data_IF_354601966527
#
_entry.id   IF_354601966527
#
_cell.length_a   1.000
_cell.length_b   1.000
_cell.length_c   1.000
_cell.angle_alpha   90.00
_cell.angle_beta   90.00
_cell.angle_gamma   90.00
#
_symmetry.space_group_name_H-M   'P 1'
#
loop_
_entity.id
_entity.type
_entity.pdbx_description
1 polymer ?
#
# COMPACT_ATOMS: atom_id res chain seq x y z
N UNK A 1 4.57 -3.03 -22.16
CA UNK A 1 4.22 -1.91 -22.04
C UNK A 1 3.44 -1.85 -20.37
N UNK A 2 2.67 -2.45 -20.23
CA UNK A 2 1.55 -2.61 -18.78
C UNK A 2 2.26 -2.38 -17.55
N UNK A 3 3.87 -2.94 -17.78
CA UNK A 3 4.29 -3.03 -16.05
C UNK A 3 4.76 -1.72 -15.49
N UNK A 4 5.54 -0.75 -16.42
CA UNK A 4 5.52 0.30 -15.75
C UNK A 4 4.57 0.73 -15.12
N UNK A 5 3.82 1.12 -16.04
CA UNK A 5 2.14 1.85 -15.44
C UNK A 5 1.41 1.02 -14.34
N UNK A 6 1.57 -0.14 -14.14
CA UNK A 6 1.54 -0.61 -12.88
C UNK A 6 2.10 -0.54 -11.58
N UNK A 7 3.65 -0.62 -12.10
CA UNK A 7 4.44 0.05 -10.87
C UNK A 7 4.53 1.31 -10.13
N UNK A 8 4.58 2.31 -11.54
CA UNK A 8 3.50 3.95 -10.74
C UNK A 8 2.56 3.97 -10.54
N UNK A 9 1.02 2.98 -10.47
CA UNK A 9 -0.01 3.07 -9.69
C UNK A 9 0.17 2.54 -8.49
N UNK A 10 1.04 1.93 -8.50
CA UNK A 10 1.46 0.86 -6.91
C UNK A 10 2.30 1.73 -6.25
N UNK A 11 3.18 2.87 -6.68
CA UNK A 11 3.85 3.93 -5.96
C UNK A 11 3.09 4.68 -5.55
N UNK A 12 1.88 5.28 -6.15
CA UNK A 12 0.79 6.30 -5.97
C UNK A 12 -0.10 6.06 -4.70
N UNK A 13 -0.18 4.72 -5.07
CA UNK A 13 -1.46 4.08 -4.16
C UNK A 13 -0.43 3.48 -2.60
N UNK A 14 0.71 3.32 -2.40
CA UNK A 14 2.21 3.06 -1.88
C UNK A 14 1.63 4.56 -0.69
N UNK A 15 1.99 5.71 -1.54
CA UNK A 15 1.90 6.79 -1.06
C UNK A 15 1.02 7.15 -0.25
N UNK A 16 -0.46 7.20 -0.76
CA UNK A 16 -1.74 7.33 -0.12
C UNK A 16 -2.04 6.59 0.72
N UNK A 17 -1.90 5.04 0.61
CA UNK A 17 -1.61 4.71 2.09
C UNK A 17 -0.70 4.91 3.04
N UNK A 18 0.44 5.59 2.84
CA UNK A 18 1.51 5.56 4.43
C UNK A 18 0.55 6.70 4.36
N UNK A 19 0.70 8.02 3.99
CA UNK A 19 -0.45 9.36 3.89
C UNK A 19 -1.40 9.34 5.22
N UNK A 20 -2.30 8.12 4.77
CA UNK A 20 -3.22 7.63 5.91
C UNK A 20 -2.90 6.98 6.93
N UNK A 21 -2.51 5.92 7.06
CA UNK A 21 -2.00 5.42 8.23
C UNK A 21 -1.29 6.72 9.16
N UNK A 22 -0.54 7.61 8.38
CA UNK A 22 0.33 8.63 9.27
C UNK A 22 -1.09 9.75 9.67
N UNK A 23 -1.77 9.81 8.97
CA UNK A 23 -3.37 10.35 9.46
C UNK A 23 -3.99 9.82 10.82
N UNK A 24 -4.38 8.57 10.50
CA UNK A 24 -4.84 7.95 11.57
C UNK A 24 -3.73 7.66 12.87
N UNK A 25 -2.65 7.44 12.53
CA UNK A 25 -1.73 7.70 13.79
C UNK A 25 -2.08 8.80 14.70
N UNK A 26 -1.68 10.26 14.15
CA UNK A 26 -2.46 11.36 14.65
C UNK A 26 -3.48 11.57 15.33
N UNK A 27 -4.70 10.96 14.44
CA UNK A 27 -6.14 11.00 14.82
C UNK A 27 -6.50 10.51 16.24
N UNK A 28 -5.67 9.42 15.84
CA UNK A 28 -5.78 8.49 17.35
C UNK A 28 -4.64 8.62 18.53
N UNK A 29 -4.21 9.15 18.52
CA UNK A 29 -2.81 9.21 19.88
C UNK A 29 -3.31 8.55 20.58
N UNK A 30 -4.30 8.75 21.44
CA UNK A 30 -4.48 8.60 22.73
C UNK A 30 -4.81 7.06 22.87
N UNK A 31 -5.32 6.27 21.94
CA UNK A 31 -4.83 4.92 21.53
C UNK A 31 -3.54 4.36 21.10
N UNK A 32 -2.56 3.92 22.04
CA UNK A 32 -1.58 3.37 22.09
C UNK A 32 -0.95 2.45 20.94
N UNK A 33 -2.11 1.96 20.98
CA UNK A 33 -2.01 0.44 20.33
C UNK A 33 -2.11 0.48 18.69
N UNK A 34 -3.45 1.27 18.28
CA UNK A 34 -3.71 1.74 16.98
C UNK A 34 -2.92 2.46 16.24
N UNK A 35 -2.27 3.91 17.36
CA UNK A 35 -1.52 5.23 16.71
C UNK A 35 0.08 4.00 16.23
N UNK A 36 0.73 3.48 17.50
CA UNK A 36 1.72 2.57 16.44
C UNK A 36 2.20 2.11 15.71
N UNK A 37 0.69 1.06 15.97
CA UNK A 37 0.64 -0.25 14.65
C UNK A 37 0.32 0.53 13.60
N UNK A 38 0.01 2.01 13.59
CA UNK A 38 -0.39 2.68 11.68
C UNK A 38 0.80 3.24 11.51
N UNK A 39 1.66 4.14 12.72
CA UNK A 39 3.11 4.56 12.75
C UNK A 39 3.82 3.60 12.23
N UNK A 40 3.66 2.66 12.40
CA UNK A 40 4.90 1.49 11.99
C UNK A 40 4.83 1.08 10.35
N UNK A 41 3.36 0.66 10.08
CA UNK A 41 3.05 0.90 8.36
C UNK A 41 3.08 1.83 7.24
N UNK A 42 2.74 2.96 8.26
CA UNK A 42 3.64 4.71 7.38
C UNK A 42 4.72 3.82 7.08
N UNK A 43 5.64 3.93 7.65
CA UNK A 43 7.09 3.80 7.32
C UNK A 43 7.56 3.05 6.63
N UNK A 44 7.12 1.73 6.98
CA UNK A 44 7.60 0.37 6.02
C UNK A 44 6.39 0.91 4.44
N UNK A 45 5.30 1.49 3.84
CA UNK A 45 5.09 1.94 3.14
C UNK A 45 5.90 3.24 2.35
N UNK A 46 6.91 3.60 2.80
CA UNK A 46 7.77 5.12 2.68
C UNK A 46 9.09 4.20 2.21
N UNK A 47 9.03 3.14 3.05
CA UNK A 47 10.75 2.96 2.74
C UNK A 47 10.57 1.82 1.76
N UNK A 48 8.95 1.08 1.13
CA UNK A 48 8.67 0.69 0.03
C UNK A 48 8.92 2.05 -1.31
N UNK A 49 8.21 2.65 -1.05
CA UNK A 49 7.95 3.81 -2.20
C UNK A 49 9.34 4.08 -2.88
N UNK A 50 10.61 4.03 -1.69
CA UNK A 50 11.62 4.86 -2.29
C UNK A 50 12.80 3.53 -2.72
N UNK A 51 12.37 2.49 -2.39
CA UNK A 51 12.82 0.99 -2.86
C UNK A 51 12.59 0.85 -4.67
N UNK A 52 11.50 1.50 -4.65
CA UNK A 52 10.42 0.98 -6.08
C UNK A 52 10.92 2.01 -7.06
N UNK A 53 10.68 3.41 -6.13
CA UNK A 53 11.35 4.50 -6.89
C UNK A 53 13.00 4.28 -7.74
N UNK A 54 13.30 3.81 -7.10
CA UNK A 54 14.64 3.20 -7.25
C UNK A 54 14.80 2.22 -8.52
N UNK A 55 14.41 1.22 -8.46
CA UNK A 55 13.99 -0.09 -9.22
C UNK A 55 13.37 0.38 -10.24
N UNK A 56 12.31 1.33 -10.64
CA UNK A 56 11.35 2.06 -11.53
C UNK A 56 12.35 2.62 -12.49
N UNK A 57 13.29 3.66 -11.97
CA UNK A 57 14.11 4.30 -12.23
C UNK A 57 15.34 3.68 -13.29
N UNK A 58 15.79 2.51 -12.46
CA UNK A 58 16.84 1.37 -13.11
C UNK A 58 16.32 0.54 -14.73
N UNK A 59 14.68 0.34 -14.39
CA UNK A 59 14.19 0.04 -15.09
C UNK A 59 13.78 0.87 -16.87
N UNK A 60 13.57 2.08 -16.29
CA UNK A 60 13.29 2.64 -17.38
C UNK A 60 14.69 3.08 -17.41
N UNK A 61 16.11 3.25 -17.39
CA UNK A 61 17.55 3.24 -18.36
C UNK A 61 17.63 2.31 -19.09
N UNK A 62 16.84 0.74 -18.21
CA UNK A 62 17.40 -0.41 -19.28
C UNK A 62 16.19 -0.46 -20.25
N UNK A 63 15.46 0.41 -20.20
CA UNK A 63 14.30 -0.08 -21.49
C UNK A 63 14.18 1.00 -21.92
N UNK A 64 14.92 1.58 -22.84
CA UNK A 64 14.30 2.75 -23.74
C UNK A 64 13.24 2.83 -24.61
N UNK A 65 11.96 3.67 -24.74
CA UNK A 65 10.88 3.30 -25.38
C UNK A 65 9.61 2.79 -23.94
N UNK A 66 9.76 2.21 -23.16
CA UNK A 66 8.77 2.29 -22.31
C UNK A 66 8.33 3.68 -21.71
N UNK A 67 6.67 3.76 -22.34
CA UNK A 67 6.55 5.20 -22.13
C UNK A 67 6.36 5.96 -20.39
N UNK A 68 7.08 6.99 -20.68
CA UNK A 68 7.01 7.90 -19.48
C UNK A 68 5.29 7.40 -18.71
N UNK A 69 5.46 7.24 -17.47
CA UNK A 69 4.12 7.42 -16.82
C UNK A 69 3.65 8.78 -16.54
N UNK A 70 2.87 9.23 -17.37
CA UNK A 70 2.13 10.30 -17.20
C UNK A 70 1.74 10.48 -15.74
N UNK A 71 2.21 11.04 -14.68
CA UNK A 71 1.71 10.81 -13.19
C UNK A 71 0.53 10.97 -13.16
N UNK A 72 0.18 9.34 -13.04
CA UNK A 72 -1.19 9.33 -12.35
C UNK A 72 -1.35 9.55 -11.00
N UNK A 73 -1.49 11.28 -10.57
CA UNK A 73 -1.63 12.32 -9.77
C UNK A 73 -3.33 12.03 -9.86
N UNK A 74 -4.04 11.40 -10.32
CA UNK A 74 -5.76 11.15 -9.77
C UNK A 74 -5.63 10.09 -8.97
N UNK A 75 -6.00 10.32 -7.64
CA UNK A 75 -6.07 9.65 -6.05
C UNK A 75 -7.10 8.19 -6.36
N UNK A 76 -6.17 7.18 -6.52
CA UNK A 76 -7.26 6.20 -6.56
C UNK A 76 -8.17 6.07 -5.53
N UNK A 77 -8.16 6.70 -4.75
CA UNK A 77 -9.43 7.12 -4.05
C UNK A 77 -9.51 8.49 -3.43
N UNK A 78 -10.44 9.06 -3.23
CA UNK A 78 -10.89 10.44 -2.52
C UNK A 78 -11.08 10.40 -0.98
N UNK A 79 -10.41 11.06 -0.42
CA UNK A 79 -9.91 10.59 0.87
C UNK A 79 -11.36 10.56 1.39
N UNK A 80 -12.75 10.02 1.95
CA UNK A 80 -13.90 10.20 2.61
C UNK A 80 -13.18 10.75 4.12
N UNK A 81 -14.21 11.85 4.68
CA UNK A 81 -14.19 12.27 6.44
C UNK A 81 -15.06 10.66 6.68
N UNK A 82 -14.23 9.78 7.48
CA UNK A 82 -14.70 8.93 8.53
C UNK A 82 -15.46 9.24 9.44
N UNK A 83 -16.61 8.33 9.79
CA UNK A 83 -17.01 7.98 10.89
C UNK A 83 -16.65 8.28 12.27
N UNK A 84 -15.42 8.16 12.99
CA UNK A 84 -14.70 7.32 13.57
C UNK A 84 -13.54 6.31 13.50
N UNK A 85 -13.17 5.99 14.55
CA UNK A 85 -12.41 4.61 14.41
C UNK A 85 -12.20 3.52 13.06
N UNK A 86 -13.69 3.13 13.23
CA UNK A 86 -13.72 1.78 12.37
C UNK A 86 -14.14 2.04 10.64
N UNK A 87 -14.31 3.39 10.59
CA UNK A 87 -14.59 4.11 9.08
C UNK A 87 -13.22 4.15 9.07
N UNK A 88 -12.12 4.60 9.82
CA UNK A 88 -10.80 5.15 9.06
C UNK A 88 -10.17 3.70 8.91
N UNK A 89 -10.34 2.57 9.92
CA UNK A 89 -9.65 1.52 9.49
C UNK A 89 -10.14 0.51 8.36
N UNK A 90 -11.90 0.41 8.11
CA UNK A 90 -12.29 0.42 6.85
C UNK A 90 -11.42 0.46 5.14
N UNK A 91 -11.57 2.32 5.40
CA UNK A 91 -11.08 2.76 4.58
C UNK A 91 -9.43 2.50 4.33
N UNK A 92 -8.45 2.52 5.62
CA UNK A 92 -7.46 1.63 5.30
C UNK A 92 -7.25 0.22 4.80
N UNK A 93 -8.37 -0.91 5.06
CA UNK A 93 -8.59 -1.50 5.13
C UNK A 93 -8.63 -1.93 3.28
N UNK A 94 -9.49 -1.25 2.65
CA UNK A 94 -10.08 -0.61 1.40
C UNK A 94 -8.89 -0.64 0.26
N UNK A 95 -8.00 0.48 1.08
CA UNK A 95 -7.11 1.03 0.11
C UNK A 95 -5.65 0.00 0.25
N UNK A 96 -5.42 -0.96 1.49
CA UNK A 96 -4.49 -1.83 1.18
C UNK A 96 -5.01 -2.67 0.63
N UNK A 97 -5.90 -3.27 0.38
CA UNK A 97 -6.22 -4.32 -0.78
C UNK A 97 -5.99 -3.87 -1.94
N UNK A 98 -6.24 -2.33 -2.27
CA UNK A 98 -5.94 -2.38 -3.91
C UNK A 98 -4.36 -2.49 -3.55
N UNK A 99 -3.83 -2.24 -3.17
CA UNK A 99 -2.05 -1.68 -3.08
C UNK A 99 -1.66 -3.39 -3.15
N UNK A 100 -2.39 -4.30 -2.36
CA UNK A 100 -2.21 -5.76 -2.32
C UNK A 100 -2.46 -6.30 -3.87
N UNK A 101 -3.70 -5.98 -4.39
CA UNK A 101 -4.30 -6.52 -5.98
C UNK A 101 -3.12 -5.81 -6.79
N UNK A 102 -2.68 -4.74 -6.89
CA UNK A 102 -1.75 -4.09 -7.55
C UNK A 102 -0.09 -5.51 -7.99
N UNK A 103 0.27 -5.44 -6.39
CA UNK A 103 1.08 -6.08 -6.43
C UNK A 103 1.74 -7.25 -7.14
N UNK A 104 -0.02 -8.51 -7.23
CA UNK A 104 0.03 -9.93 -7.18
C UNK A 104 -0.08 -9.19 -8.60
N UNK A 105 -0.51 -8.18 -9.67
CA UNK A 105 -0.82 -8.28 -10.81
C UNK A 105 0.50 -7.75 -11.63
N UNK A 106 1.81 -6.98 -10.96
CA UNK A 106 3.09 -7.09 -11.14
C UNK A 106 4.10 -7.95 -10.50
N UNK A 107 3.46 -9.04 -9.78
CA UNK A 107 4.32 -10.20 -9.57
C UNK A 107 3.49 -11.10 -11.05
N UNK A 108 2.74 -11.05 -11.76
CA UNK A 108 2.59 -12.06 -12.00
C UNK A 108 2.67 -11.65 -13.67
N UNK A 109 2.71 -10.41 -14.10
CA UNK A 109 3.78 -9.56 -15.33
C UNK A 109 5.47 -10.11 -14.80
N UNK A 110 5.88 -9.82 -13.73
CA UNK A 110 7.33 -10.38 -13.91
C UNK A 110 7.78 -11.54 -14.09
N UNK A 111 6.40 -12.54 -13.38
CA UNK A 111 6.95 -14.08 -14.01
C UNK A 111 6.82 -14.43 -15.49
N UNK A 112 6.33 -13.48 -16.28
CA UNK A 112 5.50 -13.76 -17.52
C UNK A 112 6.53 -13.32 -18.58
N UNK A 113 7.63 -12.66 -17.44
CA UNK A 113 8.62 -12.11 -18.24
C UNK A 113 10.13 -12.36 -18.06
N UNK A 114 10.13 -13.42 -16.94
CA UNK A 114 11.17 -14.00 -16.26
C UNK A 114 12.03 -13.75 -16.04
N UNK A 115 11.73 -12.24 -14.89
CA UNK A 115 12.90 -11.05 -14.72
C UNK A 115 12.69 -11.72 -12.77
N UNK A 116 13.98 -11.97 -12.65
CA UNK A 116 13.98 -12.46 -11.56
C UNK A 116 14.32 -11.63 -9.97
N UNK A 117 14.82 -10.16 -10.40
CA UNK A 117 15.05 -9.20 -9.88
C UNK A 117 13.58 -8.82 -9.14
N UNK A 118 12.84 -8.21 -10.59
CA UNK A 118 11.47 -7.86 -10.60
C UNK A 118 10.01 -9.01 -9.57
N UNK A 119 10.86 -10.26 -9.66
CA UNK A 119 9.68 -10.92 -9.23
C UNK A 119 10.28 -10.49 -7.51
N UNK A 120 11.06 -11.35 -7.15
CA UNK A 120 12.05 -10.57 -5.70
C UNK A 120 11.11 -9.32 -5.44
N UNK A 121 11.84 -8.62 -5.71
CA UNK A 121 10.59 -6.95 -5.85
C UNK A 121 9.21 -7.56 -5.00
N UNK A 122 8.72 -7.47 -6.31
CA UNK A 122 6.96 -7.58 -6.40
C UNK A 122 6.42 -8.76 -5.43
N UNK A 123 7.06 -9.63 -4.98
CA UNK A 123 6.76 -10.44 -4.40
C UNK A 123 6.64 -9.96 -2.55
N UNK A 124 7.97 -9.45 -2.42
CA UNK A 124 8.32 -8.67 -1.03
C UNK A 124 7.11 -7.60 -0.64
N UNK A 125 6.66 -6.89 -1.59
CA UNK A 125 5.31 -5.79 -2.26
C UNK A 125 4.40 -6.70 -1.43
N UNK A 126 4.08 -7.34 -2.25
CA UNK A 126 2.98 -8.29 -1.96
C UNK A 126 2.68 -9.24 -0.64
N UNK A 127 3.81 -10.14 -0.05
CA UNK A 127 4.11 -10.35 0.88
C UNK A 127 3.71 -9.26 2.66
N UNK A 128 4.55 -8.11 2.09
CA UNK A 128 4.00 -7.15 2.86
C UNK A 128 3.17 -6.22 3.47
N UNK A 129 2.55 -6.48 2.15
CA UNK A 129 0.92 -5.52 1.92
C UNK A 129 -0.13 -6.63 2.23
N UNK A 130 -0.16 -7.89 2.78
CA UNK A 130 -0.77 -9.26 3.06
C UNK A 130 -0.31 -9.04 5.17
N UNK A 131 0.30 -8.47 5.23
CA UNK A 131 0.86 -8.19 6.75
C UNK A 131 0.16 -7.30 7.08
N UNK A 132 -0.14 -5.85 5.88
CA UNK A 132 -0.90 -5.24 6.42
C UNK A 132 -2.42 -5.21 6.56
N UNK A 133 -2.70 -6.26 5.45
CA UNK A 133 -4.18 -6.42 5.52
C UNK A 133 -4.54 -7.04 6.98
N UNK A 134 -3.63 -8.32 7.14
CA UNK A 134 -3.72 -8.99 8.11
C UNK A 134 -4.16 -8.59 9.37
N UNK A 135 -2.85 -7.48 9.90
CA UNK A 135 -3.33 -6.42 10.82
C UNK A 135 -4.43 -5.85 10.78
N UNK A 136 -5.01 -5.22 9.55
CA UNK A 136 -6.25 -4.00 9.30
C UNK A 136 -7.23 -4.74 10.10
N UNK A 137 -7.20 -6.37 9.71
CA UNK A 137 -8.76 -7.25 9.68
C UNK A 137 -8.68 -7.65 11.41
N UNK A 138 -7.28 -7.53 12.31
CA UNK A 138 -7.11 -7.31 13.16
C UNK A 138 -7.91 -6.51 14.16
N UNK A 139 -7.41 -5.30 14.05
CA UNK A 139 -8.02 -3.86 14.48
C UNK A 139 -9.35 -4.19 14.44
N UNK A 140 -9.80 -4.09 12.77
CA UNK A 140 -10.87 -4.26 12.64
C UNK A 140 -12.14 -5.00 13.85
N UNK A 141 -11.61 -6.11 14.05
CA UNK A 141 -12.52 -7.10 15.37
C UNK A 141 -12.13 -6.23 16.02
N UNK A 142 -10.93 -6.35 16.59
CA UNK A 142 -10.90 -5.71 18.07
C UNK A 142 -12.02 -4.44 18.42
N UNK A 143 -11.97 -3.90 17.40
CA UNK A 143 -12.64 -2.12 17.27
C UNK A 143 -13.96 -2.30 17.09
N UNK A 144 -14.66 -3.54 16.82
CA UNK A 144 -16.10 -4.19 16.42
C UNK A 144 -16.87 -4.10 17.81
N UNK A 145 -18.37 -3.62 17.59
CA UNK A 145 -19.08 -3.81 18.72
C UNK A 145 -19.28 -4.69 19.57
N UNK A 146 -18.93 -5.85 19.17
CA UNK A 146 -19.38 -7.60 19.59
C UNK A 146 -18.08 -8.25 20.12
N UNK A 147 -16.45 -6.91 20.11
CA UNK A 147 -15.81 -7.78 20.83
C UNK A 147 -15.45 -7.03 22.04
N UNK A 148 -16.31 -5.90 22.64
CA UNK A 148 -16.83 -5.46 23.52
C UNK A 148 -17.53 -6.15 24.58
N UNK A 149 -18.35 -6.95 24.53
CA UNK A 149 -19.27 -7.83 25.20
C UNK A 149 -18.09 -8.21 26.00
N UNK A 150 -18.36 -8.29 27.63
CA UNK A 150 -17.56 -9.62 28.60
C UNK A 150 -19.09 -10.78 28.38
#
# INVERSE_FOLDING_TARGET
MHLVTYLAMIASAETMLSDRFARVARRYRSEADLAGGCAVRSAECSARRESLATVVSDYHRRTPGAATVRRLRTPVCPARQSDGPLGDLRDLRALAGLVNSGWTVCAQIARDADDEALVCLTERGRTQSQDHLAWLEAQLHAWSPQASRP
#
